data_IF_624253265096
#
_entry.id   IF_624253265096
#
_cell.length_a   1.000
_cell.length_b   1.000
_cell.length_c   1.000
_cell.angle_alpha   90.00
_cell.angle_beta   90.00
_cell.angle_gamma   90.00
#
_symmetry.space_group_name_H-M   'P 1'
#
loop_
_entity.id
_entity.type
_entity.pdbx_description
1 polymer ?
#
# COMPACT_ATOMS: atom_id res chain seq x y z
N UNK A 1 5.59 -7.96 70.36
CA UNK A 1 5.28 -8.92 68.73
C UNK A 1 5.42 -7.67 67.76
N UNK A 2 5.88 -6.44 67.24
CA UNK A 2 7.55 -6.55 67.46
C UNK A 2 7.84 -7.96 66.63
N UNK A 3 8.24 -7.31 64.65
CA UNK A 3 9.52 -6.41 64.04
C UNK A 3 9.01 -5.96 63.31
N UNK A 4 8.99 -4.49 62.50
CA UNK A 4 10.25 -3.86 62.56
C UNK A 4 10.62 -5.17 61.40
N UNK A 5 11.13 -5.09 60.46
CA UNK A 5 12.33 -3.62 59.25
C UNK A 5 11.94 -4.56 57.48
N UNK A 6 12.06 -3.57 56.51
CA UNK A 6 13.54 -2.67 56.37
C UNK A 6 12.70 -1.88 55.00
N UNK A 7 13.16 -0.57 54.94
CA UNK A 7 13.59 0.13 54.01
C UNK A 7 14.51 -0.35 52.77
N UNK A 8 14.45 -0.42 52.07
CA UNK A 8 14.98 -0.62 50.40
C UNK A 8 14.50 0.54 49.51
N UNK A 9 14.59 1.56 49.57
CA UNK A 9 14.77 2.71 48.73
C UNK A 9 16.12 2.07 47.43
N UNK A 10 16.88 2.90 46.56
CA UNK A 10 17.47 2.84 45.80
C UNK A 10 18.25 1.58 44.47
N UNK A 11 18.69 2.10 43.76
CA UNK A 11 18.84 3.33 42.96
C UNK A 11 18.65 2.99 41.61
N UNK A 12 18.87 3.98 41.02
CA UNK A 12 19.16 4.87 38.91
C UNK A 12 19.59 3.81 38.38
N UNK A 13 19.35 3.49 37.09
CA UNK A 13 20.09 3.38 35.89
C UNK A 13 19.32 3.71 34.35
N UNK A 14 19.58 4.91 34.30
CA UNK A 14 20.32 5.38 32.75
C UNK A 14 19.64 4.86 31.59
N UNK A 15 19.64 5.66 30.51
CA UNK A 15 19.81 5.46 29.34
C UNK A 15 19.53 4.65 28.36
N UNK A 16 18.79 4.98 27.40
CA UNK A 16 18.03 3.94 26.07
C UNK A 16 17.20 5.46 25.40
N UNK A 17 17.82 5.86 24.59
CA UNK A 17 17.26 6.93 23.45
C UNK A 17 16.30 6.15 22.82
N UNK A 18 14.65 6.57 23.33
CA UNK A 18 13.86 6.24 22.14
C UNK A 18 13.56 7.56 21.18
N UNK A 19 14.60 8.03 20.76
CA UNK A 19 14.58 8.61 19.54
C UNK A 19 14.77 7.41 18.34
N UNK A 20 12.83 7.36 18.66
CA UNK A 20 12.55 6.55 16.86
C UNK A 20 13.01 7.56 15.96
N UNK A 21 14.00 7.41 15.20
CA UNK A 21 14.04 8.41 14.19
C UNK A 21 12.73 8.10 13.27
N UNK A 22 12.34 9.26 13.24
CA UNK A 22 11.93 9.70 12.02
C UNK A 22 12.40 9.68 11.00
N UNK A 23 12.68 8.58 10.16
CA UNK A 23 13.97 8.43 9.10
C UNK A 23 13.21 8.62 7.72
N UNK A 24 13.68 10.48 7.91
CA UNK A 24 13.48 11.52 6.62
C UNK A 24 13.72 10.71 4.98
N UNK A 25 13.12 11.02 4.05
CA UNK A 25 13.11 9.89 3.35
C UNK A 25 14.81 9.81 2.68
N UNK A 26 15.16 8.81 2.30
CA UNK A 26 16.30 8.17 1.84
C UNK A 26 16.16 9.13 0.14
N UNK A 27 17.45 9.95 0.21
CA UNK A 27 17.33 10.72 -1.44
C UNK A 27 17.22 9.60 -2.31
N UNK A 28 17.85 8.63 -2.17
CA UNK A 28 17.89 7.36 -3.48
C UNK A 28 16.06 6.70 -3.42
N UNK A 29 15.58 7.02 -2.28
CA UNK A 29 13.98 6.27 -2.73
C UNK A 29 13.37 7.20 -3.54
N UNK A 30 13.62 8.70 -2.90
CA UNK A 30 12.87 9.65 -4.11
C UNK A 30 13.35 9.75 -5.04
N UNK A 31 14.60 9.66 -5.49
CA UNK A 31 15.26 9.35 -7.05
C UNK A 31 14.31 8.10 -7.45
N UNK A 32 14.39 7.31 -6.95
CA UNK A 32 13.68 5.88 -7.49
C UNK A 32 12.08 6.44 -7.65
N UNK A 33 11.34 7.40 -6.93
CA UNK A 33 10.16 7.29 -7.61
C UNK A 33 10.03 8.99 -8.55
N UNK A 34 11.22 9.43 -9.02
CA UNK A 34 11.15 10.25 -9.62
C UNK A 34 11.52 9.54 -10.68
N UNK A 35 12.28 8.41 -10.93
CA UNK A 35 12.94 7.92 -11.91
C UNK A 35 11.30 6.99 -13.00
N UNK A 36 10.42 6.71 -11.73
CA UNK A 36 9.40 5.76 -11.88
C UNK A 36 7.70 6.52 -12.38
N UNK A 37 7.95 7.89 -11.89
CA UNK A 37 6.75 9.03 -12.40
C UNK A 37 7.47 9.58 -13.85
N UNK A 38 8.71 9.76 -13.88
CA UNK A 38 9.26 10.39 -15.31
C UNK A 38 9.28 9.68 -16.77
N UNK A 39 9.55 8.18 -16.59
CA UNK A 39 9.74 6.93 -17.19
C UNK A 39 8.54 6.46 -18.08
N UNK A 40 7.36 6.16 -16.55
CA UNK A 40 6.19 5.46 -16.77
C UNK A 40 5.05 6.07 -16.74
N UNK A 41 4.93 7.69 -16.62
CA UNK A 41 3.90 8.59 -15.81
C UNK A 41 3.42 7.68 -14.74
N UNK A 42 3.83 7.48 -13.79
CA UNK A 42 2.99 6.94 -12.47
C UNK A 42 3.04 7.73 -11.35
N UNK A 43 2.58 8.19 -10.79
CA UNK A 43 2.58 9.11 -9.79
C UNK A 43 2.12 8.72 -8.24
N UNK A 44 3.07 8.38 -7.38
CA UNK A 44 3.18 7.72 -6.04
C UNK A 44 2.72 8.87 -5.18
N UNK A 45 2.43 9.98 -5.58
CA UNK A 45 2.41 11.53 -4.61
C UNK A 45 0.58 11.59 -3.82
N UNK A 46 0.24 10.46 -3.81
CA UNK A 46 -1.03 10.07 -3.09
C UNK A 46 -1.09 8.64 -2.75
N UNK A 47 0.01 8.25 -2.48
CA UNK A 47 0.40 6.92 -1.51
C UNK A 47 1.04 7.22 -0.38
N UNK A 48 0.70 6.16 0.85
CA UNK A 48 1.07 6.73 1.65
C UNK A 48 2.67 6.09 1.30
N UNK A 49 3.94 7.13 1.68
CA UNK A 49 4.93 7.11 1.22
C UNK A 49 5.74 5.81 1.98
N UNK A 50 5.50 5.39 3.41
CA UNK A 50 6.15 4.48 4.13
C UNK A 50 5.30 2.55 4.01
N UNK A 51 4.43 2.65 3.38
CA UNK A 51 3.67 1.64 2.63
C UNK A 51 4.42 1.06 1.16
N UNK A 52 4.53 2.31 0.31
CA UNK A 52 5.58 2.06 -1.05
C UNK A 52 6.82 1.56 -0.57
N UNK A 53 7.65 2.49 0.11
CA UNK A 53 8.69 1.94 1.20
C UNK A 53 8.83 0.55 1.62
N UNK A 54 7.99 -0.12 2.17
CA UNK A 54 7.87 -1.78 2.74
C UNK A 54 7.98 -2.54 1.29
N UNK A 55 6.70 -1.96 0.29
CA UNK A 55 6.73 -2.94 -0.69
C UNK A 55 8.01 -2.90 -1.78
N UNK A 56 8.76 -1.78 -1.73
CA UNK A 56 10.21 -1.47 -2.89
C UNK A 56 11.11 -2.74 -1.66
N UNK A 57 10.74 -2.18 -0.46
CA UNK A 57 11.85 -2.82 0.18
C UNK A 57 11.87 -4.11 0.20
N UNK A 58 10.80 -4.96 0.37
CA UNK A 58 10.60 -6.04 -0.01
C UNK A 58 10.96 -6.64 -1.43
N UNK A 59 10.39 -6.05 -2.73
CA UNK A 59 10.65 -6.61 -3.95
C UNK A 59 12.16 -6.63 -4.01
N UNK A 60 13.26 -5.31 -3.59
CA UNK A 60 14.40 -5.32 -3.01
C UNK A 60 14.98 -6.70 -3.08
N UNK A 61 14.61 -7.03 -1.57
CA UNK A 61 14.98 -8.17 -0.79
C UNK A 61 15.10 -9.60 -1.41
N UNK A 62 13.86 -9.81 -2.43
CA UNK A 62 13.74 -10.87 -3.11
C UNK A 62 14.68 -10.71 -4.38
N UNK A 63 15.59 -9.91 -4.75
CA UNK A 63 16.10 -10.12 -5.64
C UNK A 63 18.04 -9.66 -4.96
N UNK A 64 17.66 -9.72 -3.66
CA UNK A 64 19.01 -9.38 -2.81
C UNK A 64 19.97 -8.51 -2.94
N UNK A 65 18.78 -7.30 -3.35
CA UNK A 65 19.77 -5.90 -3.50
C UNK A 65 19.42 -5.06 -2.35
N UNK A 66 20.17 -4.26 -2.04
CA UNK A 66 20.47 -4.01 -0.64
C UNK A 66 20.31 -2.44 -0.78
N UNK A 67 20.27 -1.31 -2.00
CA UNK A 67 20.61 -0.70 -2.15
C UNK A 67 19.83 0.74 -3.37
N UNK A 68 19.02 1.50 -3.25
CA UNK A 68 18.08 2.08 -4.25
C UNK A 68 18.86 2.14 -5.57
N UNK A 69 20.09 2.93 -5.31
CA UNK A 69 20.78 3.20 -6.44
C UNK A 69 21.51 1.86 -7.10
N UNK A 70 21.97 0.57 -6.78
CA UNK A 70 21.78 -0.31 -7.09
C UNK A 70 20.22 -1.00 -7.95
N UNK A 71 19.13 -0.54 -7.28
CA UNK A 71 18.09 -1.22 -8.13
C UNK A 71 17.46 -0.36 -8.91
N UNK A 72 17.85 0.96 -8.98
CA UNK A 72 17.86 1.55 -10.34
C UNK A 72 18.52 1.61 -11.00
N UNK A 73 20.02 1.20 -11.48
CA UNK A 73 20.34 0.44 -11.91
C UNK A 73 20.02 -0.86 -12.81
N UNK A 74 19.61 -2.18 -11.76
CA UNK A 74 18.59 -3.28 -12.04
C UNK A 74 17.53 -2.70 -13.32
N UNK A 75 17.01 -1.91 -12.86
CA UNK A 75 15.65 -1.75 -13.72
C UNK A 75 15.75 -0.82 -14.77
N UNK A 76 16.92 -0.31 -15.06
CA UNK A 76 17.77 0.28 -16.16
C UNK A 76 17.94 -1.24 -16.97
N UNK A 77 18.63 -2.32 -17.04
CA UNK A 77 18.80 -3.28 -17.30
C UNK A 77 17.99 -4.21 -17.43
N UNK A 78 16.80 -4.14 -17.31
CA UNK A 78 15.69 -5.58 -16.75
C UNK A 78 13.98 -4.82 -16.62
N UNK A 79 13.87 -5.11 -18.63
CA UNK A 79 12.82 -4.43 -18.62
C UNK A 79 11.41 -5.06 -17.81
N UNK A 80 11.52 -6.20 -17.90
CA UNK A 80 10.71 -7.01 -17.19
C UNK A 80 10.43 -7.16 -15.54
N UNK A 81 11.26 -6.20 -14.73
CA UNK A 81 11.38 -6.03 -13.71
C UNK A 81 10.71 -4.46 -13.13
N UNK A 82 10.68 -3.85 -14.21
CA UNK A 82 9.00 -3.05 -13.71
C UNK A 82 8.16 -3.35 -13.77
N UNK A 83 7.90 -3.92 -14.39
CA UNK A 83 6.48 -4.64 -14.58
C UNK A 83 6.45 -5.35 -13.24
N UNK A 84 7.18 -6.32 -12.47
CA UNK A 84 6.79 -6.91 -11.94
C UNK A 84 7.22 -5.89 -10.49
N UNK A 85 8.15 -5.05 -10.29
CA UNK A 85 7.84 -3.94 -9.53
C UNK A 85 6.33 -3.06 -9.03
N UNK A 86 6.03 -2.88 -10.45
CA UNK A 86 4.39 -2.26 -10.39
C UNK A 86 3.34 -3.35 -10.05
N UNK A 87 3.25 -4.91 -9.98
CA UNK A 87 2.82 -5.47 -10.07
C UNK A 87 2.29 -5.22 -8.51
N UNK A 88 4.15 -5.79 -7.82
CA UNK A 88 3.83 -5.43 -6.04
C UNK A 88 3.59 -4.10 -5.23
N UNK A 89 3.89 -3.24 -6.64
CA UNK A 89 3.23 -1.83 -5.62
C UNK A 89 1.98 -1.38 -6.12
N UNK A 90 1.30 -1.80 -7.17
CA UNK A 90 -0.48 -1.77 -7.11
C UNK A 90 -0.78 -2.92 -5.98
N UNK A 91 -1.83 -2.58 -5.49
CA UNK A 91 -2.77 -3.50 -4.46
C UNK A 91 -3.73 -4.03 -5.90
N UNK A 92 -3.20 -5.07 -6.77
CA UNK A 92 -4.30 -5.74 -7.54
C UNK A 92 -4.82 -7.63 -7.10
N UNK A 93 -4.97 -7.03 -6.02
CA UNK A 93 -6.13 -8.45 -5.11
C UNK A 93 -7.81 -7.98 -5.70
N UNK A 94 -8.10 -8.59 -6.22
CA UNK A 94 -9.54 -8.73 -6.48
C UNK A 94 -10.09 -10.14 -6.10
N UNK A 95 -11.04 -10.08 -5.93
CA UNK A 95 -12.15 -11.51 -5.95
C UNK A 95 -13.37 -10.93 -6.07
N UNK A 96 -14.39 -12.36 -6.50
CA UNK A 96 -15.89 -12.14 -6.73
C UNK A 96 -16.84 -11.64 -5.19
N UNK A 97 -17.22 -10.60 -5.70
CA UNK A 97 -18.25 -10.39 -4.71
C UNK A 97 -17.34 -10.20 -3.12
N UNK A 98 -16.12 -9.33 -3.41
CA UNK A 98 -15.02 -8.95 -1.82
C UNK A 98 -15.83 -8.57 -0.58
N UNK A 99 -16.42 -7.54 -0.71
CA UNK A 99 -17.68 -7.17 0.28
C UNK A 99 -18.91 -7.43 -0.23
N UNK A 100 -19.12 -8.82 0.83
CA UNK A 100 -20.97 -8.77 0.46
C UNK A 100 -21.61 -8.03 0.43
N UNK A 101 -21.57 -7.27 2.21
CA UNK A 101 -22.28 -6.37 2.72
C UNK A 101 -22.65 -5.25 1.63
N UNK A 102 -21.55 -4.72 0.71
CA UNK A 102 -21.82 -3.86 0.24
C UNK A 102 -22.50 -4.38 -0.81
N UNK A 103 -22.39 -5.30 -1.47
CA UNK A 103 -23.52 -6.12 -2.62
C UNK A 103 -24.20 -6.21 -2.20
N UNK A 104 -24.67 -6.73 -1.02
CA UNK A 104 -26.29 -6.78 -0.70
C UNK A 104 -27.15 -5.12 -0.52
N UNK A 105 -26.67 -4.01 -0.40
CA UNK A 105 -26.64 -2.87 -0.48
C UNK A 105 -27.12 -2.64 -2.07
N UNK A 106 -26.21 -2.91 -3.06
CA UNK A 106 -26.33 -3.01 -4.00
C UNK A 106 -27.48 -3.33 -4.75
N UNK A 107 -27.57 -4.49 -4.37
CA UNK A 107 -28.90 -5.24 -5.01
C UNK A 107 -30.39 -4.78 -4.33
N UNK A 108 -30.74 -4.72 -2.98
CA UNK A 108 -31.49 -4.57 -2.29
C UNK A 108 -31.55 -2.71 -2.63
N UNK A 109 -30.99 -2.50 -2.49
CA UNK A 109 -31.01 -0.24 -2.81
C UNK A 109 -30.76 0.58 -3.78
N UNK A 110 -29.83 0.43 -4.27
CA UNK A 110 -29.24 0.80 -5.54
C UNK A 110 -29.76 0.66 -7.14
N UNK A 111 -29.73 -0.75 -6.91
CA UNK A 111 -30.37 -1.72 -8.29
C UNK A 111 -31.74 -1.12 -8.82
N UNK A 112 -32.70 -1.38 -7.69
CA UNK A 112 -34.21 -1.26 -7.65
C UNK A 112 -34.75 0.37 -8.37
N UNK A 113 -34.06 1.51 -7.48
CA UNK A 113 -33.80 2.58 -7.36
C UNK A 113 -33.64 2.95 -9.25
N UNK A 114 -32.34 2.44 -9.53
CA UNK A 114 -31.14 2.86 -10.72
C UNK A 114 -32.41 1.96 -12.17
N UNK A 115 -32.80 1.02 -11.73
CA UNK A 115 -33.86 0.70 -12.88
C UNK A 115 -35.45 1.41 -13.12
N UNK A 116 -35.53 1.96 -11.99
CA UNK A 116 -36.32 2.30 -12.34
C UNK A 116 -36.32 4.00 -12.48
N UNK A 117 -35.11 4.53 -12.39
CA UNK A 117 -34.71 5.96 -12.93
C UNK A 117 -34.03 5.43 -14.72
N UNK A 118 -33.86 4.34 -14.74
CA UNK A 118 -33.47 4.16 -16.21
C UNK A 118 -35.01 3.47 -17.07
N UNK A 119 -35.95 3.08 -16.56
CA UNK A 119 -37.07 2.76 -17.27
C UNK A 119 -37.46 3.78 -18.53
N UNK A 120 -36.80 4.67 -18.62
CA UNK A 120 -37.27 5.86 -19.97
C UNK A 120 -36.27 5.18 -20.84
N UNK A 121 -35.17 5.31 -20.74
CA UNK A 121 -33.88 5.00 -21.97
C UNK A 121 -33.89 3.24 -22.03
N UNK A 122 -34.35 2.53 -21.26
CA UNK A 122 -34.29 1.37 -21.39
C UNK A 122 -32.62 0.67 -21.54
N UNK A 123 -31.57 1.21 -20.83
CA UNK A 123 -30.27 1.04 -20.39
C UNK A 123 -29.38 1.41 -19.53
N UNK A 124 -28.93 0.49 -18.99
CA UNK A 124 -28.07 0.78 -17.49
C UNK A 124 -26.56 0.46 -17.86
N UNK A 125 -25.90 1.82 -17.57
CA UNK A 125 -24.67 1.59 -17.61
C UNK A 125 -24.09 2.02 -16.52
N UNK A 126 -22.91 1.35 -16.17
CA UNK A 126 -21.88 1.16 -14.74
C UNK A 126 -20.39 0.90 -15.27
N UNK A 127 -20.30 1.72 -14.49
CA UNK A 127 -18.51 1.45 -14.45
C UNK A 127 -18.06 0.86 -13.05
N UNK A 128 -16.58 0.31 -13.18
CA UNK A 128 -16.15 -0.73 -12.30
C UNK A 128 -14.63 0.47 -12.41
N UNK A 129 -14.39 1.26 -11.52
CA UNK A 129 -13.15 1.89 -11.97
C UNK A 129 -12.00 0.95 -10.84
N UNK A 130 -10.97 1.17 -11.61
CA UNK A 130 -9.93 0.07 -11.21
C UNK A 130 -9.83 -1.65 -10.75
N UNK A 131 -10.90 -2.24 -12.12
CA UNK A 131 -11.16 -3.45 -11.92
C UNK A 131 -10.33 -4.76 -11.48
N UNK A 132 -8.68 -4.45 -11.33
CA UNK A 132 -7.88 -5.45 -11.51
C UNK A 132 -8.09 -6.39 -12.39
N UNK A 133 -8.37 -7.28 -12.38
CA UNK A 133 -8.41 -8.75 -13.29
C UNK A 133 -9.77 -8.69 -13.40
N UNK A 134 -10.66 -8.34 -13.10
CA UNK A 134 -11.95 -8.07 -13.53
C UNK A 134 -13.08 -9.27 -13.05
N UNK A 135 -12.82 -9.42 -11.72
CA UNK A 135 -13.67 -10.26 -10.76
C UNK A 135 -15.03 -9.32 -10.16
N UNK A 136 -14.92 -7.87 -9.78
CA UNK A 136 -15.77 -7.37 -9.69
C UNK A 136 -16.76 -6.81 -10.83
N UNK A 137 -16.56 -6.72 -11.88
CA UNK A 137 -17.38 -6.36 -12.85
C UNK A 137 -17.72 -7.56 -13.96
N UNK A 138 -17.28 -8.55 -13.44
CA UNK A 138 -17.88 -9.79 -14.44
C UNK A 138 -19.45 -10.65 -13.14
#
# INVERSE_FOLDING_TARGET
MSDEIDELEEPTGDGGAGSGAEDVPDTEFQRLLEKLHTEHNFDFRQYKELSLLRRIRHRMAQLHVTSFATYIHYLDRNADEYKALLDVILINVTSFFRDPEAWNQVRETVLPRLIEEAASNQSLRIWSAGCSSGEEPY
#
